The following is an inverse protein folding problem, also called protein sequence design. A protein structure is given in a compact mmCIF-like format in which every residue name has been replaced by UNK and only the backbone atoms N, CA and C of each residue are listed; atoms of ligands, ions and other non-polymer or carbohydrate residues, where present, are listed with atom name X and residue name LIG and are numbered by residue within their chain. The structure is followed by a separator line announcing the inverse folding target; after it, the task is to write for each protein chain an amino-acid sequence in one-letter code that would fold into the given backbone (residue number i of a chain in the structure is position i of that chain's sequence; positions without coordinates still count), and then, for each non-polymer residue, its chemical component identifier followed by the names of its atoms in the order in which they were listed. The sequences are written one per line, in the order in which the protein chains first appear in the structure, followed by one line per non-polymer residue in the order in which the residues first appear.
data_IF_988693819136
#
_entry.id   IF_988693819136
#
_cell.length_a   1.000
_cell.length_b   1.000
_cell.length_c   1.000
_cell.angle_alpha   90.00
_cell.angle_beta   90.00
_cell.angle_gamma   90.00
#
_symmetry.space_group_name_H-M   'P 1'
#
loop_
_entity.id
_entity.type
_entity.pdbx_description
1 polymer ?
#
# COMPACT_ATOMS: atom_id res chain seq x y z
N UNK A 1 -30.97 10.29 -21.07
CA UNK A 1 -29.95 9.69 -21.97
C UNK A 1 -28.84 10.47 -21.81
N UNK A 2 -28.39 11.06 -22.79
CA UNK A 2 -27.61 12.48 -22.33
C UNK A 2 -27.05 12.69 -21.09
N UNK A 3 -28.26 13.20 -19.83
CA UNK A 3 -27.82 13.32 -18.39
C UNK A 3 -27.41 12.00 -17.67
N UNK A 4 -27.62 10.72 -18.25
CA UNK A 4 -27.36 9.59 -17.50
C UNK A 4 -26.32 9.33 -17.55
N UNK A 5 -25.44 9.57 -19.30
CA UNK A 5 -24.54 9.21 -20.04
C UNK A 5 -23.21 10.18 -19.52
N UNK A 6 -23.75 11.54 -19.01
CA UNK A 6 -22.28 12.64 -18.54
C UNK A 6 -22.24 12.66 -16.98
N UNK A 7 -23.43 11.87 -16.14
CA UNK A 7 -23.25 11.12 -14.79
C UNK A 7 -22.25 10.28 -14.46
N UNK A 8 -22.50 9.07 -15.85
CA UNK A 8 -21.70 8.30 -15.92
C UNK A 8 -20.06 8.06 -16.26
N UNK A 9 -19.95 9.32 -16.91
CA UNK A 9 -18.75 9.74 -17.20
C UNK A 9 -18.29 10.15 -15.79
N UNK A 10 -18.61 10.90 -15.56
CA UNK A 10 -18.37 11.74 -14.10
C UNK A 10 -18.17 11.10 -13.29
N UNK A 11 -19.30 9.83 -12.53
CA UNK A 11 -18.75 8.62 -11.59
C UNK A 11 -17.32 8.38 -11.96
N UNK A 12 -16.80 7.68 -13.43
CA UNK A 12 -15.71 7.52 -13.49
C UNK A 12 -14.38 8.14 -13.40
N UNK A 13 -14.69 9.27 -14.01
CA UNK A 13 -13.07 10.42 -13.50
C UNK A 13 -13.01 10.55 -11.83
N UNK A 14 -14.17 10.31 -11.51
CA UNK A 14 -14.20 10.30 -9.97
C UNK A 14 -13.14 8.86 -9.01
N UNK A 15 -13.19 7.93 -10.01
CA UNK A 15 -12.57 6.77 -9.52
C UNK A 15 -11.05 6.97 -9.54
N UNK A 16 -10.89 7.68 -11.32
CA UNK A 16 -9.55 8.07 -10.97
C UNK A 16 -8.92 9.07 -10.15
N UNK A 17 -9.60 10.16 -9.32
CA UNK A 17 -8.98 10.57 -8.53
C UNK A 17 -8.88 9.97 -7.04
N UNK A 18 -9.63 9.09 -7.14
CA UNK A 18 -9.59 8.11 -5.70
C UNK A 18 -8.43 7.57 -5.82
N UNK A 19 -7.93 6.60 -6.81
CA UNK A 19 -7.01 5.89 -7.34
C UNK A 19 -5.66 6.91 -7.33
N UNK A 20 -5.41 8.56 -7.43
CA UNK A 20 -4.44 9.47 -7.36
C UNK A 20 -4.56 9.85 -5.73
N UNK A 21 -5.64 9.46 -5.32
CA UNK A 21 -5.31 9.79 -3.55
C UNK A 21 -4.31 8.57 -3.09
N UNK A 22 -5.53 6.97 -3.02
CA UNK A 22 -4.75 6.26 -2.67
C UNK A 22 -3.06 6.00 -3.18
N UNK A 23 -2.89 6.20 -4.01
CA UNK A 23 -1.44 6.28 -4.65
C UNK A 23 -0.33 7.19 -3.95
N UNK A 24 -0.84 8.24 -3.73
CA UNK A 24 -0.35 9.47 -2.48
C UNK A 24 -0.20 8.41 -1.19
N UNK A 25 -0.98 7.83 -0.46
CA UNK A 25 -1.04 7.10 0.74
C UNK A 25 -0.16 5.77 0.79
N UNK A 26 -0.06 5.11 -0.75
CA UNK A 26 0.94 3.83 -0.97
C UNK A 26 2.27 4.62 -0.85
N UNK A 27 2.20 5.67 -1.42
CA UNK A 27 3.56 6.04 -1.70
C UNK A 27 4.50 6.62 -0.24
N UNK A 28 3.14 7.34 0.75
CA UNK A 28 3.44 7.92 2.24
C UNK A 28 4.15 6.03 3.00
N UNK A 29 3.35 5.48 2.70
CA UNK A 29 3.29 3.63 3.12
C UNK A 29 5.12 3.48 3.09
N UNK A 30 5.60 3.32 1.46
CA UNK A 30 6.78 3.08 1.09
C UNK A 30 7.44 3.71 1.85
N UNK A 31 7.50 4.90 1.84
CA UNK A 31 8.87 5.64 2.51
C UNK A 31 8.72 6.02 4.22
N UNK A 32 7.32 5.45 4.56
CA UNK A 32 7.53 4.64 6.24
C UNK A 32 8.05 3.66 6.48
N UNK A 33 8.21 2.43 5.95
CA UNK A 33 8.58 1.55 5.69
C UNK A 33 10.31 1.36 5.36
N UNK A 34 10.67 2.49 4.61
CA UNK A 34 11.93 2.47 4.06
C UNK A 34 12.80 3.33 5.44
N UNK A 35 11.89 4.01 6.14
CA UNK A 35 12.54 4.84 7.56
C UNK A 35 12.63 3.74 8.23
N UNK A 36 11.58 3.08 8.70
CA UNK A 36 11.51 1.89 9.44
C UNK A 36 12.76 0.81 8.96
N UNK A 37 13.10 0.52 8.03
CA UNK A 37 14.36 -0.16 7.55
C UNK A 37 15.87 0.53 8.07
N UNK A 38 15.99 1.42 7.82
CA UNK A 38 17.16 2.32 8.15
C UNK A 38 17.36 2.00 10.07
N UNK A 39 16.13 2.42 10.34
CA UNK A 39 16.29 2.11 11.74
C UNK A 39 16.75 0.52 12.56
N UNK A 40 16.11 -0.28 11.59
CA UNK A 40 16.14 -1.71 11.94
C UNK A 40 17.58 -1.82 11.51
N UNK A 41 18.56 -1.41 10.66
CA UNK A 41 19.62 -1.25 10.21
C UNK A 41 20.87 -0.64 10.96
N UNK A 42 20.21 0.13 11.66
CA UNK A 42 20.99 0.84 12.73
C UNK A 42 20.63 0.63 14.12
N UNK A 43 19.84 -0.24 14.35
CA UNK A 43 19.45 -1.28 15.61
C UNK A 43 20.27 -2.38 15.72
N UNK A 44 20.39 -3.07 14.49
CA UNK A 44 21.40 -4.57 14.24
C UNK A 44 23.00 -4.04 14.27
N UNK A 45 23.62 -2.76 14.06
CA UNK A 45 24.68 -2.06 14.14
C UNK A 45 24.77 -1.99 15.95
N UNK A 46 24.28 -1.40 16.30
CA UNK A 46 24.25 -0.85 17.96
C UNK A 46 24.24 -2.61 18.82
N UNK A 47 23.68 -3.00 18.34
CA UNK A 47 23.13 -4.59 19.16
C UNK A 47 24.69 -5.50 18.95
N UNK A 48 25.98 -4.63 17.97
CA UNK A 48 26.85 -5.02 17.93
C UNK A 48 27.85 -4.51 19.17
N UNK A 49 27.79 -3.73 19.84
CA UNK A 49 28.48 -3.02 20.57
C UNK A 49 27.23 -3.39 22.14
N UNK A 50 28.61 -3.92 23.00
CA UNK A 50 28.93 -4.46 24.47
C UNK A 50 28.29 -3.14 25.31
N UNK A 51 27.64 -3.56 26.29
CA UNK A 51 27.14 -2.67 27.52
C UNK A 51 26.33 -2.76 28.17
N UNK A 52 25.77 -2.88 29.16
CA UNK A 52 24.10 -2.72 30.68
C UNK A 52 23.45 -1.62 29.99
N UNK A 53 24.06 -0.31 29.60
CA UNK A 53 23.21 0.50 29.39
C UNK A 53 22.60 0.49 27.82
N UNK A 54 23.80 0.18 26.87
CA UNK A 54 23.27 -0.45 25.64
C UNK A 54 22.32 -1.79 25.23
N UNK A 55 22.31 -2.73 26.31
CA UNK A 55 21.18 -3.38 26.65
C UNK A 55 19.88 -2.74 27.21
N UNK A 56 19.74 -2.19 27.57
CA UNK A 56 18.17 -1.37 27.97
C UNK A 56 17.62 -0.43 27.12
N UNK A 57 18.67 0.10 26.32
CA UNK A 57 18.35 1.33 24.61
C UNK A 57 17.62 0.59 23.96
N UNK A 58 18.77 -0.69 23.52
CA UNK A 58 18.63 -1.41 22.31
C UNK A 58 16.99 -2.21 22.72
N UNK A 59 16.54 -2.75 23.98
CA UNK A 59 14.96 -3.32 24.12
C UNK A 59 13.85 -2.26 23.96
N UNK A 60 14.00 -1.40 24.85
CA UNK A 60 13.36 -0.42 24.32
C UNK A 60 13.13 -0.14 23.08
N UNK A 61 14.14 0.64 22.07
CA UNK A 61 14.04 0.37 20.68
C UNK A 61 13.45 -0.34 19.95
N UNK A 62 13.99 -1.84 20.61
CA UNK A 62 12.91 -2.70 19.55
C UNK A 62 11.71 -2.86 20.22
N UNK A 63 11.37 -2.60 21.18
CA UNK A 63 9.82 -2.69 21.52
C UNK A 63 8.86 -0.98 20.61
N UNK A 64 9.97 0.03 20.53
CA UNK A 64 9.55 0.66 19.50
C UNK A 64 8.90 0.65 18.37
N UNK A 65 10.28 -0.17 17.65
CA UNK A 65 10.45 -0.72 16.34
C UNK A 65 9.21 -1.42 16.04
N UNK A 66 9.29 -3.11 16.93
CA UNK A 66 7.83 -3.60 16.96
C UNK A 66 6.47 -3.53 16.94
N UNK A 67 5.99 -1.83 17.47
CA UNK A 67 5.13 -0.86 17.49
C UNK A 67 4.66 -0.35 16.53
N UNK A 68 6.00 0.16 15.67
CA UNK A 68 5.80 0.83 14.38
C UNK A 68 5.40 -0.15 13.35
N UNK A 69 5.72 -1.37 13.08
CA UNK A 69 6.10 -2.68 12.37
C UNK A 69 4.49 -2.53 12.55
N UNK A 70 4.05 -3.19 13.50
CA UNK A 70 2.36 -3.13 13.34
C UNK A 70 2.13 -2.23 13.22
N UNK A 71 1.50 -1.32 13.00
CA UNK A 71 1.04 -0.31 12.89
C UNK A 71 1.37 0.06 10.97
N UNK A 72 2.41 -0.32 11.17
CA UNK A 72 2.66 0.10 9.53
C UNK A 72 2.23 -1.64 8.35
N UNK A 73 1.47 -2.62 9.00
CA UNK A 73 0.59 -3.48 9.07
C UNK A 73 -0.39 -3.76 8.86
N UNK A 74 -0.97 -2.74 9.81
CA UNK A 74 -2.39 -2.13 9.94
C UNK A 74 -2.34 -1.15 9.15
N UNK A 75 -1.80 -0.24 8.41
CA UNK A 75 -1.74 0.87 7.31
C UNK A 75 -2.07 0.18 5.74
N UNK A 76 -1.50 -0.54 5.79
CA UNK A 76 -0.73 -1.60 4.92
C UNK A 76 -2.06 -2.38 4.61
N UNK A 77 -2.70 -2.87 5.81
CA UNK A 77 -4.10 -3.95 5.68
C UNK A 77 -5.34 -3.05 4.99
N UNK A 78 -5.52 -1.77 5.64
CA UNK A 78 -6.17 -0.69 5.34
C UNK A 78 -6.36 0.21 3.69
N UNK A 79 -4.91 -0.22 3.27
CA UNK A 79 -4.58 0.12 1.96
C UNK A 79 -5.21 -0.72 1.18
N UNK A 80 -4.74 -2.08 1.49
CA UNK A 80 -4.94 -2.82 0.32
C UNK A 80 -6.77 -3.31 0.01
N UNK A 81 -7.17 -3.36 1.32
CA UNK A 81 -9.07 -3.55 1.53
C UNK A 81 -9.11 -2.27 0.54
N UNK A 82 -8.99 -0.55 0.43
CA UNK A 82 -9.24 0.78 -0.15
C UNK A 82 -9.16 0.16 -2.11
N UNK A 83 -7.93 -0.35 -1.70
CA UNK A 83 -7.45 -0.63 -3.32
C UNK A 83 -8.33 -1.83 -3.83
N UNK A 84 -8.29 -2.79 -3.26
CA UNK A 84 -9.04 -3.86 -3.72
C UNK A 84 -10.35 -3.38 -4.08
N UNK A 85 -11.32 -2.68 -3.64
CA UNK A 85 -12.43 -2.10 -3.49
C UNK A 85 -12.85 -1.63 -4.37
N UNK A 86 -11.71 -0.66 -4.49
CA UNK A 86 -11.51 0.74 -5.70
C UNK A 86 -11.78 -0.41 -7.13
N UNK A 87 -10.49 -1.52 -6.95
CA UNK A 87 -10.50 -2.24 -8.55
C UNK A 87 -11.98 -3.18 -8.78
N UNK A 88 -12.81 -3.65 -7.86
CA UNK A 88 -13.80 -4.13 -7.97
C UNK A 88 -14.81 -2.99 -8.69
N UNK A 89 -14.83 -2.16 -7.65
CA UNK A 89 -15.64 -0.73 -8.38
C UNK A 89 -15.19 -0.37 -9.58
N UNK A 90 -14.46 -0.11 -10.03
CA UNK A 90 -13.66 0.33 -11.38
C UNK A 90 -14.14 -0.98 -12.52
N UNK A 91 -14.25 -1.88 -12.36
CA UNK A 91 -14.63 -2.87 -12.88
C UNK A 91 -15.87 -3.18 -13.09
N UNK A 92 -17.11 -3.03 -12.34
CA UNK A 92 -18.34 -3.06 -12.39
C UNK A 92 -18.92 -1.09 -13.09
N UNK A 93 -18.29 -0.59 -12.84
CA UNK A 93 -18.11 0.77 -13.67
C UNK A 93 -18.09 0.34 -15.49
N UNK A 94 -16.99 -0.75 -15.35
CA UNK A 94 -16.38 -0.46 -17.07
C UNK A 94 -17.70 -1.26 -17.58
N UNK A 95 -18.50 -2.43 -17.05
CA UNK A 95 -19.17 -3.25 -17.32
C UNK A 95 -20.64 -2.25 -17.91
N UNK A 96 -20.93 -1.27 -16.79
CA UNK A 96 -22.01 -0.41 -17.04
C UNK A 96 -21.40 0.40 -17.85
N UNK A 97 -20.51 0.86 -17.94
CA UNK A 97 -19.91 2.17 -19.55
C UNK A 97 -20.10 0.79 -21.10
N UNK A 98 -19.58 -0.41 -20.62
CA UNK A 98 -20.05 -1.19 -21.60
C UNK A 98 -20.98 -1.23 -22.63
N UNK A 99 -22.01 -1.39 -21.31
CA UNK A 99 -23.44 -2.04 -21.63
C UNK A 99 -24.36 -0.24 -21.95
N UNK A 100 -23.87 0.84 -21.76
CA UNK A 100 -24.44 1.51 -22.01
C UNK A 100 -24.08 1.81 -23.71
N UNK A 101 -22.58 1.51 -24.25
CA UNK A 101 -22.07 1.56 -25.06
C UNK A 101 -22.57 0.85 -26.00
N UNK A 102 -23.03 -0.17 -25.82
CA UNK A 102 -23.57 -1.30 -27.03
C UNK A 102 -24.95 -0.75 -27.52
N UNK A 103 -25.88 0.12 -26.94
CA UNK A 103 -26.67 0.44 -27.11
C UNK A 103 -26.94 2.18 -27.30
N UNK A 104 -25.57 2.90 -27.67
CA UNK A 104 -25.71 3.83 -28.53
C UNK A 104 -25.16 3.70 -29.88
N UNK A 105 -25.49 4.93 -30.71
CA UNK A 105 -25.15 5.15 -32.25
C UNK A 105 -23.32 5.37 -32.18
N UNK A 106 -22.91 4.77 -32.94
CA UNK A 106 -21.64 5.09 -33.03
C UNK A 106 -21.31 6.00 -33.37
N UNK A 107 -21.93 7.05 -34.41
CA UNK A 107 -21.42 8.17 -34.41
C UNK A 107 -22.42 9.47 -33.50
N UNK A 108 -23.04 8.80 -32.24
CA UNK A 108 -23.18 9.85 -31.51
C UNK A 108 -21.86 10.62 -30.59
N UNK A 109 -22.45 11.76 -29.93
CA UNK A 109 -21.43 12.78 -28.90
C UNK A 109 -21.38 11.67 -28.02
N UNK A 110 -22.55 10.76 -27.34
CA UNK A 110 -22.52 10.42 -26.06
C UNK A 110 -21.63 9.10 -25.98
N UNK A 111 -21.73 8.26 -27.34
CA UNK A 111 -20.50 6.87 -27.65
C UNK A 111 -19.20 7.54 -27.67
N UNK A 112 -18.46 8.76 -27.87
CA UNK A 112 -17.58 8.88 -28.50
C UNK A 112 -16.94 9.19 -26.86
N UNK A 113 -18.03 9.49 -25.79
CA UNK A 113 -17.86 10.37 -24.66
C UNK A 113 -17.54 8.94 -23.76
N UNK A 114 -18.39 7.77 -24.24
CA UNK A 114 -18.36 6.89 -23.31
C UNK A 114 -16.76 5.68 -23.59
N UNK A 115 -16.81 5.49 -24.92
CA UNK A 115 -15.59 5.34 -25.42
C UNK A 115 -14.34 5.62 -24.52
N UNK A 116 -13.76 7.16 -24.78
CA UNK A 116 -12.95 7.74 -23.96
C UNK A 116 -13.15 7.14 -22.86
N UNK A 117 -14.00 7.17 -21.78
CA UNK A 117 -14.45 6.93 -20.60
C UNK A 117 -13.92 5.61 -20.44
N UNK A 118 -14.42 4.73 -21.47
CA UNK A 118 -14.06 3.17 -20.73
C UNK A 118 -12.34 2.78 -21.20
N UNK A 119 -11.71 3.74 -21.94
CA UNK A 119 -10.25 4.00 -21.95
C UNK A 119 -9.82 4.33 -21.32
N UNK A 120 -10.01 5.29 -20.41
CA UNK A 120 -9.48 5.68 -19.23
C UNK A 120 -10.16 4.85 -17.82
N UNK A 121 -10.95 3.91 -17.77
CA UNK A 121 -11.49 3.05 -16.60
C UNK A 121 -10.97 2.29 -17.22
N UNK A 122 -10.12 1.52 -17.81
CA UNK A 122 -9.35 0.24 -18.61
C UNK A 122 -7.92 0.72 -17.80
N UNK A 123 -6.97 2.13 -18.05
CA UNK A 123 -5.76 2.72 -17.62
C UNK A 123 -5.84 2.65 -16.00
N UNK A 124 -7.14 2.96 -15.52
CA UNK A 124 -7.03 3.26 -14.01
C UNK A 124 -6.89 1.73 -13.05
N UNK A 125 -8.02 0.65 -14.07
CA UNK A 125 -7.77 -0.80 -13.78
C UNK A 125 -6.40 -1.51 -13.96
N UNK A 126 -5.55 -1.02 -14.88
CA UNK A 126 -4.52 -1.97 -15.36
C UNK A 126 -3.36 -1.08 -13.78
N UNK A 127 -3.59 -0.18 -13.95
CA UNK A 127 -2.41 0.78 -12.87
C UNK A 127 -2.98 0.17 -11.14
N UNK A 128 -4.16 0.10 -10.53
CA UNK A 128 -4.57 -0.43 -9.65
C UNK A 128 -4.04 -2.36 -9.86
N UNK A 129 -4.14 -2.71 -10.53
CA UNK A 129 -3.54 -4.27 -10.49
C UNK A 129 -1.82 -4.18 -10.28
N UNK A 130 -0.83 -3.05 -11.21
CA UNK A 130 0.23 -3.21 -10.52
C UNK A 130 0.14 -2.36 -9.71
N UNK A 131 -0.06 -1.37 -8.53
CA UNK A 131 0.04 -0.85 -7.24
C UNK A 131 -0.34 -2.36 -6.17
N UNK A 132 -1.44 -3.17 -6.92
CA UNK A 132 -1.92 -4.40 -5.78
C UNK A 132 -0.64 -5.41 -5.49
N UNK A 133 0.18 -5.46 -7.14
CA UNK A 133 1.32 -5.64 -6.97
C UNK A 133 2.48 -5.65 -6.24
N UNK A 134 3.00 -4.27 -6.19
CA UNK A 134 3.52 -3.63 -5.68
C UNK A 134 3.29 -3.92 -3.63
N UNK A 135 2.09 -3.89 -3.28
CA UNK A 135 1.33 -3.90 -2.18
C UNK A 135 2.07 -5.57 -1.80
N UNK A 136 1.94 -6.41 -2.41
CA UNK A 136 2.19 -8.21 -2.01
C UNK A 136 3.99 -7.58 -1.66
N UNK A 137 4.69 -7.25 -2.33
CA UNK A 137 6.07 -6.63 -2.15
C UNK A 137 6.16 -6.01 -0.67
N UNK A 138 5.43 -5.19 -0.45
CA UNK A 138 5.49 -4.40 0.64
C UNK A 138 5.42 -5.17 2.13
N UNK A 139 4.34 -6.24 2.11
CA UNK A 139 3.76 -7.04 2.96
C UNK A 139 4.93 -8.00 3.12
N UNK A 140 5.90 -8.46 2.20
CA UNK A 140 6.96 -9.18 2.45
C UNK A 140 8.04 -8.40 3.51
N UNK A 141 8.14 -6.89 2.84
CA UNK A 141 9.62 -6.34 3.64
C UNK A 141 8.97 -6.26 4.77
N UNK A 142 7.71 -5.75 4.76
CA UNK A 142 7.08 -5.44 6.74
C UNK A 142 7.33 -6.81 7.49
N UNK A 143 7.04 -7.72 6.55
CA UNK A 143 7.29 -9.18 7.37
C UNK A 143 8.21 -9.70 7.65
N UNK A 144 9.54 -9.27 6.80
CA UNK A 144 11.22 -9.63 6.72
C UNK A 144 11.97 -8.36 7.68
N UNK A 145 11.15 -7.50 8.03
CA UNK A 145 12.23 -6.69 8.95
C UNK A 145 11.33 -6.96 10.49
N UNK A 146 10.49 -7.10 10.49
CA UNK A 146 9.61 -7.76 11.98
C UNK A 146 10.34 -8.97 12.35
N UNK A 147 10.37 -9.96 11.50
CA UNK A 147 11.29 -11.13 11.56
C UNK A 147 13.29 -10.98 12.65
N UNK A 148 13.27 -9.58 11.73
CA UNK A 148 14.81 -8.95 11.29
C UNK A 148 14.58 -8.70 13.02
N UNK A 149 14.08 -7.57 13.42
CA UNK A 149 13.79 -7.59 15.12
C UNK A 149 13.42 -8.08 15.81
N UNK A 150 12.33 -9.27 15.61
CA UNK A 150 12.55 -10.14 16.65
C UNK A 150 13.44 -11.58 16.88
N UNK A 151 14.66 -11.55 16.28
CA UNK A 151 15.85 -12.04 15.85
C UNK A 151 16.56 -11.42 16.81
N UNK A 152 16.85 -10.10 16.73
CA UNK A 152 17.39 -9.37 17.23
C UNK A 152 18.02 -9.58 18.77
N UNK A 153 19.77 -10.18 19.13
CA UNK A 153 19.21 -10.57 20.56
C UNK A 153 18.63 -9.52 21.35
N UNK A 154 18.29 -10.36 22.64
CA UNK A 154 18.13 -9.68 23.83
C UNK A 154 19.51 -9.67 24.73
N UNK A 155 20.75 -8.61 24.86
CA UNK A 155 22.12 -8.88 25.26
C UNK A 155 22.11 -8.63 26.57
N UNK A 156 22.17 -10.07 27.21
CA UNK A 156 22.92 -10.50 28.21
C UNK A 156 23.49 -11.93 28.17
N UNK A 157 24.80 -12.12 27.78
CA UNK A 157 25.61 -12.67 27.83
C UNK A 157 26.66 -12.36 28.72
N UNK A 158 26.46 -12.53 30.46
CA UNK A 158 27.14 -12.54 31.24
C UNK A 158 28.03 -13.95 31.15
N UNK A 159 28.96 -13.83 29.81
CA UNK A 159 30.07 -14.70 30.12
C UNK A 159 30.39 -14.58 32.00
N UNK A 160 29.72 -15.77 32.65
CA UNK A 160 30.69 -15.80 33.91
C UNK A 160 31.85 -16.05 33.84
N UNK A 161 32.70 -15.13 34.35
CA UNK A 161 33.95 -15.91 33.79
C UNK A 161 34.47 -16.30 35.34
N UNK A 162 33.91 -17.61 35.72
CA UNK A 162 33.97 -17.78 36.91
C UNK A 162 35.08 -19.45 37.17
N UNK A 163 36.30 -19.16 37.38
CA UNK A 163 37.42 -19.75 37.67
C UNK A 163 37.45 -21.59 37.71
#
# INVERSE_FOLDING_TARGET
MEESVKRLADECFALGAQLEELSDDLSALNNDIRQTKMQVEELFAQSQQSGAVVAETLKTHKKELMDDLQNLGQQWEQLNRSLIALQEHVFAKHEDVQFELDHLEEDSEEYALLEDTLDDLSLVYAELTEILDEMDTLLLAVADLTRTVEQLPPHYSGADSGT
#
